data_IF_651582839141
#
_entry.id   IF_651582839141
#
_cell.length_a   1.000
_cell.length_b   1.000
_cell.length_c   1.000
_cell.angle_alpha   90.00
_cell.angle_beta   90.00
_cell.angle_gamma   90.00
#
_symmetry.space_group_name_H-M   'P 1'
#
loop_
_entity.id
_entity.type
_entity.pdbx_description
1 polymer ?
#
# COMPACT_ATOMS: atom_id res chain seq x y z
N UNK A 1 -33.59 -13.07 29.86
CA UNK A 1 -33.31 -11.02 30.30
C UNK A 1 -31.88 -11.71 31.26
N UNK A 2 -31.97 -12.39 32.06
CA UNK A 2 -30.46 -12.69 33.05
C UNK A 2 -29.13 -12.67 32.27
N UNK A 3 -28.90 -13.42 30.66
CA UNK A 3 -27.52 -13.15 30.69
C UNK A 3 -26.67 -12.21 30.33
N UNK A 4 -27.50 -11.15 29.97
CA UNK A 4 -26.71 -9.55 29.47
C UNK A 4 -25.94 -9.16 31.31
N UNK A 5 -27.09 -9.18 32.30
CA UNK A 5 -26.73 -8.78 33.54
C UNK A 5 -24.77 -9.32 33.67
N UNK A 6 -24.65 -10.36 33.59
CA UNK A 6 -23.75 -11.03 34.27
C UNK A 6 -22.41 -10.71 33.51
N UNK A 7 -22.14 -10.63 31.89
CA UNK A 7 -22.00 -9.54 31.08
C UNK A 7 -21.25 -8.43 31.16
N UNK A 8 -22.34 -7.36 31.76
CA UNK A 8 -22.06 -5.80 32.15
C UNK A 8 -21.52 -6.60 33.65
N UNK A 9 -21.53 -7.34 34.66
CA UNK A 9 -20.82 -7.31 35.54
C UNK A 9 -19.64 -7.56 35.65
N UNK A 10 -19.13 -8.74 34.63
CA UNK A 10 -17.58 -9.18 34.46
C UNK A 10 -17.00 -7.90 34.01
N UNK A 11 -17.25 -7.20 33.23
CA UNK A 11 -16.92 -6.11 32.11
C UNK A 11 -15.87 -5.18 33.49
N UNK A 12 -17.31 -4.67 34.37
CA UNK A 12 -17.17 -3.90 35.20
C UNK A 12 -15.95 -4.00 36.52
N UNK A 13 -15.89 -5.20 36.68
CA UNK A 13 -14.90 -5.64 37.63
C UNK A 13 -13.63 -5.78 37.04
N UNK A 14 -13.32 -6.03 35.56
CA UNK A 14 -12.23 -5.99 35.08
C UNK A 14 -11.44 -4.48 34.76
N UNK A 15 -12.25 -3.55 34.88
CA UNK A 15 -11.90 -2.36 34.57
C UNK A 15 -11.25 -1.60 36.16
N UNK A 16 -11.81 -2.36 36.99
CA UNK A 16 -11.54 -1.95 38.21
C UNK A 16 -9.98 -2.18 38.97
N UNK A 17 -9.38 -3.25 38.12
CA UNK A 17 -8.00 -3.38 38.66
C UNK A 17 -6.87 -3.14 37.96
N UNK A 18 -6.90 -1.90 36.87
CA UNK A 18 -5.87 -0.98 36.00
C UNK A 18 -5.26 0.28 36.96
N UNK A 19 -5.40 0.44 38.16
CA UNK A 19 -5.27 1.84 39.00
C UNK A 19 -4.32 0.94 39.59
N UNK A 20 -2.59 1.01 39.61
CA UNK A 20 -1.63 1.10 40.07
C UNK A 20 -0.39 1.29 39.28
N UNK A 21 0.13 2.10 39.06
CA UNK A 21 1.76 2.74 39.25
C UNK A 21 2.37 3.98 38.91
N UNK A 22 2.70 5.00 40.23
CA UNK A 22 3.11 5.88 39.80
C UNK A 22 3.87 5.81 39.83
N UNK A 23 4.85 7.03 39.42
CA UNK A 23 6.17 8.32 39.84
C UNK A 23 7.41 7.82 38.32
N UNK A 24 7.88 8.51 38.37
CA UNK A 24 9.52 9.12 38.04
C UNK A 24 9.78 10.07 37.34
N UNK A 25 9.85 10.74 37.84
CA UNK A 25 11.04 12.56 37.50
C UNK A 25 11.76 12.89 38.00
N UNK A 26 12.97 12.88 37.27
CA UNK A 26 14.45 12.93 37.62
C UNK A 26 15.20 14.17 36.63
N UNK A 27 15.12 15.53 37.27
CA UNK A 27 15.79 16.53 36.63
C UNK A 27 17.39 16.70 36.82
N UNK A 28 18.10 17.54 36.35
CA UNK A 28 18.91 18.52 36.52
C UNK A 28 20.65 17.77 35.84
N UNK A 29 21.24 18.82 35.49
CA UNK A 29 21.62 20.27 35.76
C UNK A 29 22.59 20.79 34.46
N UNK A 30 22.43 21.60 34.17
CA UNK A 30 23.64 22.49 32.99
C UNK A 30 24.56 23.27 34.02
N UNK A 31 25.95 23.24 33.00
CA UNK A 31 27.09 23.93 33.12
C UNK A 31 27.25 25.19 31.97
N UNK A 32 27.09 26.28 32.04
CA UNK A 32 27.72 27.64 32.03
C UNK A 32 29.47 27.77 32.84
N UNK A 33 30.05 27.98 31.51
CA UNK A 33 31.40 28.43 32.21
C UNK A 33 32.28 29.33 30.65
N UNK A 34 32.07 30.32 30.75
CA UNK A 34 33.02 31.37 29.86
C UNK A 34 34.23 31.24 30.82
N UNK A 35 35.58 31.60 30.67
CA UNK A 35 36.77 32.37 30.39
C UNK A 35 37.88 32.66 29.74
N UNK A 36 37.91 33.15 28.99
CA UNK A 36 39.09 34.55 28.27
C UNK A 36 40.22 33.77 28.59
N UNK A 37 41.65 33.25 27.80
CA UNK A 37 43.00 33.51 28.22
C UNK A 37 42.97 33.72 26.27
N UNK A 38 44.14 34.97 26.73
CA UNK A 38 44.45 35.87 25.73
C UNK A 38 46.34 35.49 25.76
N UNK A 39 46.83 35.28 24.22
CA UNK A 39 48.54 35.47 24.28
C UNK A 39 49.37 34.19 24.22
N UNK A 40 50.22 33.54 23.29
CA UNK A 40 51.28 33.86 23.01
C UNK A 40 51.82 33.30 21.62
N UNK A 41 52.73 34.39 21.13
CA UNK A 41 53.36 33.50 19.99
C UNK A 41 54.53 32.28 21.07
N UNK A 42 55.16 31.63 19.67
CA UNK A 42 56.13 31.58 19.20
C UNK A 42 56.33 30.12 18.65
N UNK A 43 57.58 30.29 17.29
CA UNK A 43 57.93 28.92 16.41
C UNK A 43 56.96 27.50 15.97
N UNK A 44 56.70 27.87 14.43
CA UNK A 44 57.33 26.82 13.54
C UNK A 44 58.98 26.17 13.81
N UNK A 45 58.54 24.90 13.67
CA UNK A 45 59.19 23.83 12.97
C UNK A 45 58.51 23.11 12.16
N UNK A 46 59.44 22.31 10.86
CA UNK A 46 58.68 21.97 10.09
C UNK A 46 58.42 20.40 9.98
N UNK A 47 57.06 19.60 10.06
CA UNK A 47 56.96 18.59 10.20
C UNK A 47 56.70 18.24 8.68
N UNK A 48 58.10 17.37 8.14
CA UNK A 48 57.84 16.85 6.72
C UNK A 48 57.02 15.44 6.84
N UNK A 49 55.38 15.09 6.46
CA UNK A 49 54.71 14.13 6.26
C UNK A 49 53.61 14.35 6.06
N UNK A 50 53.20 15.60 5.30
CA UNK A 50 51.87 15.77 4.70
C UNK A 50 51.44 14.86 3.40
N UNK A 51 51.13 13.85 4.01
CA UNK A 51 49.80 13.36 3.04
C UNK A 51 48.98 14.15 2.56
N UNK A 52 48.85 14.57 1.23
CA UNK A 52 47.58 15.68 0.96
C UNK A 52 46.67 15.78 1.73
N UNK A 53 45.82 16.81 2.36
CA UNK A 53 44.84 16.94 2.83
C UNK A 53 44.00 16.92 1.85
N UNK A 54 44.36 17.71 0.10
CA UNK A 54 43.54 17.04 -0.64
C UNK A 54 43.41 15.34 -1.48
N UNK A 55 44.28 15.07 -1.20
CA UNK A 55 44.15 13.76 -1.82
C UNK A 55 43.45 12.79 -0.51
N UNK A 56 43.30 12.97 0.39
CA UNK A 56 41.92 12.37 0.93
C UNK A 56 40.76 12.97 0.48
N UNK A 57 40.61 14.01 0.87
CA UNK A 57 38.91 14.69 0.16
C UNK A 57 39.02 14.11 -0.96
N UNK A 58 39.65 14.48 -2.43
CA UNK A 58 39.44 13.57 -3.34
C UNK A 58 39.23 12.45 -3.56
N UNK A 59 39.69 10.85 -2.62
CA UNK A 59 39.25 9.74 -2.43
C UNK A 59 37.93 9.45 -1.91
N UNK A 60 37.36 10.50 -0.96
CA UNK A 60 36.26 10.54 -0.09
C UNK A 60 35.40 11.00 -1.00
N UNK A 61 35.87 12.02 -2.06
CA UNK A 61 34.28 12.54 -2.73
C UNK A 61 34.39 11.64 -4.03
N UNK A 62 35.35 10.69 -4.40
CA UNK A 62 35.21 9.68 -5.58
C UNK A 62 34.36 8.64 -5.46
N UNK A 63 34.63 7.79 -3.94
CA UNK A 63 33.63 6.91 -3.10
C UNK A 63 32.49 7.51 -2.88
N UNK A 64 32.32 8.64 -2.45
CA UNK A 64 30.73 9.28 -2.56
C UNK A 64 30.17 9.21 -3.70
N UNK A 65 30.63 10.02 -4.94
CA UNK A 65 30.43 9.97 -6.11
C UNK A 65 30.09 8.41 -6.77
N UNK A 66 30.65 7.75 -6.40
CA UNK A 66 30.77 6.15 -6.93
C UNK A 66 29.77 5.81 -6.08
N UNK A 67 29.10 5.79 -5.04
CA UNK A 67 28.28 4.99 -4.02
C UNK A 67 26.77 6.03 -4.58
N UNK A 68 26.92 7.02 -4.72
CA UNK A 68 25.28 7.79 -4.97
C UNK A 68 25.12 7.37 -6.85
N UNK A 69 26.51 7.16 -7.31
CA UNK A 69 26.42 6.53 -9.26
C UNK A 69 25.01 5.13 -9.06
N UNK A 70 25.57 4.62 -8.19
CA UNK A 70 25.42 3.39 -7.61
C UNK A 70 23.77 3.06 -6.73
N UNK A 71 23.90 3.94 -6.41
CA UNK A 71 22.25 4.01 -5.80
C UNK A 71 21.40 4.37 -6.81
N UNK A 72 21.72 5.79 -7.64
CA UNK A 72 20.90 5.97 -8.56
C UNK A 72 20.96 4.75 -9.60
N UNK A 73 21.33 3.95 -10.16
CA UNK A 73 21.59 2.76 -10.72
C UNK A 73 20.66 1.68 -10.33
N UNK A 74 21.00 1.56 -9.05
CA UNK A 74 19.95 0.64 -8.63
C UNK A 74 18.20 0.96 -8.40
N UNK A 75 18.12 2.32 -8.12
CA UNK A 75 17.00 2.25 -8.30
C UNK A 75 16.23 2.54 -9.86
N UNK A 76 16.93 2.96 -10.25
CA UNK A 76 16.82 3.16 -12.31
C UNK A 76 16.29 1.43 -12.29
N UNK A 77 16.86 0.27 -12.52
CA UNK A 77 16.78 -0.60 -12.13
C UNK A 77 15.56 -1.19 -11.73
N UNK A 78 15.58 -0.69 -10.26
CA UNK A 78 14.47 -1.18 -9.54
C UNK A 78 12.65 -0.86 -10.00
N UNK A 79 12.71 0.58 -10.62
CA UNK A 79 11.74 1.07 -11.53
C UNK A 79 11.64 0.61 -12.75
N UNK A 80 12.70 0.23 -13.63
CA UNK A 80 12.18 -0.87 -14.87
C UNK A 80 11.75 -1.91 -14.38
N UNK A 81 12.01 -2.85 -13.69
CA UNK A 81 11.58 -3.92 -13.04
C UNK A 81 9.91 -3.31 -12.56
N UNK A 82 10.01 -2.67 -11.71
CA UNK A 82 8.35 -2.61 -11.33
C UNK A 82 7.44 -1.84 -12.28
N UNK A 83 8.17 -0.98 -13.39
CA UNK A 83 6.98 -0.98 -14.50
C UNK A 83 7.02 -2.17 -15.16
N UNK A 84 7.94 -2.73 -15.46
CA UNK A 84 7.28 -3.89 -16.54
C UNK A 84 6.32 -4.99 -15.24
N UNK A 85 6.15 -4.68 -14.08
CA UNK A 85 5.55 -5.77 -13.06
C UNK A 85 3.75 -5.16 -13.15
N UNK A 86 4.05 -3.58 -13.47
CA UNK A 86 3.12 -2.81 -13.56
C UNK A 86 2.63 -3.43 -15.04
N UNK A 87 3.32 -3.34 -16.22
CA UNK A 87 2.85 -3.65 -17.54
C UNK A 87 1.82 -4.96 -17.60
N UNK A 88 2.20 -6.47 -16.89
CA UNK A 88 1.88 -7.49 -16.28
C UNK A 88 0.74 -7.31 -15.51
N UNK A 89 0.60 -6.31 -14.54
CA UNK A 89 -0.88 -6.44 -13.89
C UNK A 89 -1.60 -5.77 -15.08
N UNK A 90 -1.56 -4.86 -15.19
CA UNK A 90 -2.45 -3.99 -16.42
C UNK A 90 -3.01 -5.01 -17.99
N UNK A 91 -2.53 -6.22 -17.76
CA UNK A 91 -2.50 -7.18 -18.44
C UNK A 91 -4.06 -7.80 -18.52
N UNK A 92 -4.52 -7.73 -17.07
CA UNK A 92 -5.61 -8.56 -16.76
C UNK A 92 -6.83 -7.64 -16.66
N UNK A 93 -7.61 -8.58 -17.85
CA UNK A 93 -8.96 -7.54 -18.22
C UNK A 93 -10.24 -8.13 -17.27
N UNK A 94 -11.04 -7.12 -17.36
CA UNK A 94 -12.54 -7.17 -16.64
C UNK A 94 -13.45 -8.43 -16.65
N UNK A 95 -13.74 -8.85 -15.51
CA UNK A 95 -14.90 -9.41 -15.65
C UNK A 95 -16.36 -9.22 -15.83
N UNK A 96 -16.89 -10.11 -16.59
CA UNK A 96 -18.02 -9.88 -16.78
C UNK A 96 -19.36 -10.60 -16.49
N UNK A 97 -20.62 -10.06 -16.45
CA UNK A 97 -21.59 -10.65 -15.30
C UNK A 97 -23.02 -11.11 -16.57
N UNK A 98 -24.14 -11.55 -16.44
CA UNK A 98 -25.40 -11.37 -16.86
C UNK A 98 -25.92 -10.44 -15.71
N UNK A 99 -27.29 -10.11 -17.05
CA UNK A 99 -28.09 -9.13 -16.43
C UNK A 99 -28.70 -9.29 -14.97
N UNK A 100 -28.60 -8.57 -13.92
CA UNK A 100 -29.41 -8.77 -12.52
C UNK A 100 -28.37 -9.89 -11.79
N UNK A 101 -27.25 -10.57 -12.10
CA UNK A 101 -26.62 -11.63 -11.37
C UNK A 101 -25.10 -10.71 -11.35
N UNK A 102 -24.69 -11.58 -10.67
CA UNK A 102 -23.43 -11.02 -9.96
C UNK A 102 -22.66 -12.99 -9.40
N UNK A 103 -22.63 -13.72 -10.21
CA UNK A 103 -22.49 -14.99 -10.53
C UNK A 103 -21.20 -14.57 -10.77
N UNK A 104 -19.81 -15.50 -10.50
CA UNK A 104 -18.79 -15.81 -11.50
C UNK A 104 -18.67 -16.76 -12.85
N UNK A 105 -19.05 -16.15 -13.77
CA UNK A 105 -19.11 -17.07 -14.74
C UNK A 105 -17.55 -18.26 -14.44
N UNK A 106 -17.66 -19.20 -15.60
CA UNK A 106 -16.59 -20.04 -15.84
C UNK A 106 -14.85 -18.94 -16.66
N UNK A 107 -15.41 -18.13 -17.27
CA UNK A 107 -14.49 -17.16 -17.96
C UNK A 107 -14.30 -16.08 -16.41
N UNK A 108 -14.86 -15.20 -16.19
CA UNK A 108 -14.33 -14.70 -15.05
C UNK A 108 -13.40 -15.66 -13.86
N UNK A 109 -13.84 -16.47 -13.42
CA UNK A 109 -13.29 -17.76 -12.46
C UNK A 109 -12.26 -17.82 -13.13
N UNK A 110 -12.00 -18.70 -14.75
CA UNK A 110 -10.38 -18.04 -15.07
C UNK A 110 -9.16 -17.34 -14.99
N UNK A 111 -10.22 -15.70 -15.79
CA UNK A 111 -9.18 -14.61 -15.17
C UNK A 111 -9.13 -14.47 -13.59
N UNK A 112 -9.61 -14.42 -12.75
CA UNK A 112 -9.26 -14.57 -11.47
C UNK A 112 -8.24 -15.55 -10.90
N UNK A 113 -8.45 -16.42 -11.41
CA UNK A 113 -7.25 -17.58 -11.19
C UNK A 113 -6.14 -16.97 -11.65
N UNK A 114 -5.76 -16.87 -12.65
CA UNK A 114 -4.57 -16.36 -13.18
C UNK A 114 -4.03 -14.72 -12.55
N UNK A 115 -5.28 -14.01 -11.84
CA UNK A 115 -4.90 -13.23 -11.20
C UNK A 115 -4.69 -13.07 -9.53
N UNK A 116 -5.12 -13.98 -8.89
CA UNK A 116 -4.40 -15.34 -7.99
C UNK A 116 -3.25 -15.53 -8.41
N UNK A 117 -2.67 -16.30 -9.28
CA UNK A 117 -1.52 -16.86 -9.19
C UNK A 117 -0.41 -15.58 -9.70
N UNK A 118 -0.52 -14.39 -10.27
CA UNK A 118 0.42 -13.56 -10.18
C UNK A 118 0.50 -13.17 -8.89
N UNK A 119 -0.85 -12.54 -7.96
CA UNK A 119 -0.74 -11.78 -6.62
C UNK A 119 0.21 -12.47 -5.58
N UNK A 120 0.11 -14.10 -6.01
CA UNK A 120 0.93 -14.84 -5.12
C UNK A 120 2.23 -15.03 -5.10
N UNK A 121 2.80 -14.70 -6.43
CA UNK A 121 4.26 -14.37 -6.59
C UNK A 121 4.39 -12.72 -6.36
N UNK A 122 3.69 -11.97 -6.25
CA UNK A 122 3.96 -10.52 -6.47
C UNK A 122 3.12 -9.91 -4.87
N UNK A 123 3.75 -10.07 -3.82
CA UNK A 123 3.11 -9.79 -1.95
C UNK A 123 3.48 -8.57 -1.77
N UNK A 124 3.96 -7.84 -2.61
CA UNK A 124 4.21 -6.55 -2.40
C UNK A 124 3.19 -5.50 -2.96
N UNK A 125 2.13 -6.34 -3.74
CA UNK A 125 1.09 -5.64 -5.26
C UNK A 125 -0.43 -5.83 -3.80
N UNK A 126 -1.14 -4.89 -4.40
CA UNK A 126 -2.83 -5.01 -3.94
C UNK A 126 -3.46 -4.77 -5.11
N UNK A 127 -5.19 -4.82 -4.93
CA UNK A 127 -5.82 -5.23 -5.70
C UNK A 127 -6.97 -4.17 -5.81
N UNK A 128 -7.93 -3.25 -6.36
CA UNK A 128 -8.98 -2.80 -5.71
C UNK A 128 -9.80 -3.03 -7.03
N UNK A 129 -10.83 -3.79 -6.56
CA UNK A 129 -12.22 -4.35 -7.28
C UNK A 129 -13.22 -3.45 -7.73
N UNK A 130 -13.27 -2.76 -8.83
CA UNK A 130 -14.35 -1.80 -9.09
C UNK A 130 -15.60 -2.60 -10.06
N UNK A 131 -16.93 -2.62 -8.88
CA UNK A 131 -18.00 -3.16 -9.47
C UNK A 131 -18.76 -2.23 -10.02
N UNK A 132 -19.73 -2.97 -11.22
CA UNK A 132 -20.14 -1.61 -12.14
C UNK A 132 -21.27 -2.29 -12.92
N UNK A 133 -22.32 -1.70 -12.92
CA UNK A 133 -23.37 -1.93 -13.76
C UNK A 133 -23.89 -1.15 -14.80
N UNK A 134 -25.14 -1.82 -15.68
CA UNK A 134 -25.86 -1.39 -16.38
C UNK A 134 -26.61 0.04 -15.95
N UNK A 135 -27.27 0.31 -17.00
CA UNK A 135 -28.16 1.73 -16.81
C UNK A 135 -29.47 1.45 -16.40
N UNK A 136 -30.18 0.22 -16.20
CA UNK A 136 -31.66 -0.05 -16.66
C UNK A 136 -32.13 -0.13 -14.98
N UNK A 137 -31.57 -0.06 -13.92
CA UNK A 137 -32.07 0.06 -12.68
C UNK A 137 -32.09 0.70 -11.63
N UNK A 138 -32.21 1.43 -10.70
CA UNK A 138 -32.28 2.55 -9.93
C UNK A 138 -30.76 2.41 -9.58
N UNK A 139 -30.13 3.69 -9.39
CA UNK A 139 -28.57 4.03 -9.13
C UNK A 139 -28.63 3.17 -7.33
N UNK A 140 -29.57 3.18 -6.67
CA UNK A 140 -28.98 2.77 -5.49
C UNK A 140 -29.18 1.10 -5.44
N UNK A 141 -30.13 1.19 -6.44
CA UNK A 141 -29.92 -0.82 -6.83
C UNK A 141 -28.80 -1.19 -7.55
N UNK A 142 -28.02 -0.39 -8.06
CA UNK A 142 -26.88 -0.70 -8.95
C UNK A 142 -25.98 -0.77 -8.27
N UNK A 143 -25.68 0.42 -7.30
CA UNK A 143 -24.82 0.75 -6.13
C UNK A 143 -24.60 -0.46 -5.28
N UNK A 144 -25.86 -1.28 -4.67
CA UNK A 144 -25.70 -2.56 -4.07
C UNK A 144 -25.41 -3.79 -4.67
N UNK A 145 -26.07 -3.48 -5.93
CA UNK A 145 -25.43 -4.97 -7.29
C UNK A 145 -23.84 -5.05 -7.41
N UNK A 146 -23.28 -4.09 -7.74
CA UNK A 146 -21.86 -3.79 -7.78
C UNK A 146 -20.76 -4.03 -6.42
N UNK A 147 -21.42 -3.34 -5.57
CA UNK A 147 -20.73 -3.92 -4.36
C UNK A 147 -20.82 -6.00 -4.24
N UNK A 148 -21.59 -5.99 -4.89
CA UNK A 148 -21.96 -7.54 -4.18
C UNK A 148 -20.99 -8.51 -5.49
N UNK A 149 -20.70 -7.80 -6.85
CA UNK A 149 -20.08 -8.37 -7.64
C UNK A 149 -18.56 -8.15 -7.46
N UNK A 150 -18.03 -7.03 -6.45
CA UNK A 150 -16.86 -6.66 -6.00
C UNK A 150 -16.66 -7.92 -4.86
N UNK A 151 -17.36 -8.03 -4.53
CA UNK A 151 -17.21 -8.60 -3.23
C UNK A 151 -17.51 -10.21 -3.38
N UNK A 152 -18.14 -10.66 -4.50
CA UNK A 152 -18.28 -12.53 -5.40
C UNK A 152 -16.55 -12.72 -5.62
N UNK A 153 -16.07 -11.32 -6.29
CA UNK A 153 -14.54 -11.40 -6.63
C UNK A 153 -13.89 -11.68 -5.82
N UNK A 154 -13.97 -10.55 -4.66
CA UNK A 154 -13.20 -10.53 -3.61
C UNK A 154 -12.66 -12.03 -2.63
N UNK A 155 -14.13 -12.24 -2.42
CA UNK A 155 -14.22 -14.09 -1.92
C UNK A 155 -14.01 -14.96 -2.70
N UNK A 156 -14.34 -15.08 -3.85
CA UNK A 156 -13.17 -16.04 -4.77
C UNK A 156 -12.14 -16.12 -4.70
N UNK A 157 -11.07 -15.13 -5.10
CA UNK A 157 -9.82 -14.91 -4.76
C UNK A 157 -9.15 -15.12 -3.38
N UNK A 158 -9.61 -14.25 -2.20
CA UNK A 158 -9.45 -15.23 -1.15
C UNK A 158 -9.68 -16.39 -0.63
N UNK A 159 -10.34 -16.87 -1.47
CA UNK A 159 -10.42 -18.78 -1.67
C UNK A 159 -9.29 -19.29 -2.13
N UNK A 160 -8.74 -18.84 -2.79
CA UNK A 160 -7.33 -18.89 -3.51
C UNK A 160 -6.10 -18.50 -3.07
N UNK A 161 -6.29 -17.99 -1.77
CA UNK A 161 -5.39 -17.79 -0.62
C UNK A 161 -4.80 -16.54 -0.70
N UNK A 162 -5.60 -15.42 -1.62
CA UNK A 162 -4.71 -14.31 -1.47
C UNK A 162 -5.35 -13.32 -0.22
N UNK A 163 -4.66 -12.86 0.43
CA UNK A 163 -4.92 -12.10 1.84
C UNK A 163 -6.22 -11.03 1.73
N UNK A 164 -7.10 -11.26 2.56
CA UNK A 164 -7.97 -10.08 2.35
C UNK A 164 -8.07 -8.51 1.94
N UNK A 165 -7.18 -8.39 2.94
CA UNK A 165 -6.32 -6.64 3.43
C UNK A 165 -5.89 -6.30 2.30
N UNK A 166 -5.11 -7.68 1.04
CA UNK A 166 -4.60 -6.83 0.13
C UNK A 166 -5.56 -6.68 -0.86
N UNK A 167 -6.96 -6.78 -0.92
CA UNK A 167 -8.13 -7.21 -1.52
C UNK A 167 -8.73 -5.96 -1.30
N UNK A 168 -9.12 -5.09 -2.15
CA UNK A 168 -10.48 -3.56 -1.64
C UNK A 168 -11.46 -3.62 -2.79
N UNK A 169 -12.92 -3.64 -2.39
CA UNK A 169 -13.75 -3.14 -3.09
C UNK A 169 -14.60 -1.55 -2.95
N UNK A 170 -14.71 -1.59 -3.93
CA UNK A 170 -15.44 -0.06 -4.18
C UNK A 170 -16.66 -0.58 -5.46
N UNK A 171 -18.10 0.13 -5.07
CA UNK A 171 -18.97 0.16 -6.09
C UNK A 171 -19.33 1.43 -6.97
N UNK A 172 -19.41 1.31 -7.76
CA UNK A 172 -19.86 2.59 -8.98
C UNK A 172 -21.01 2.43 -9.66
N UNK A 173 -21.79 1.41 -9.45
CA UNK A 173 -23.12 1.42 -9.95
C UNK A 173 -22.93 1.25 -11.21
N UNK A 174 -23.98 2.49 -11.66
CA UNK A 174 -24.19 2.47 -13.06
C UNK A 174 -23.33 4.33 -13.33
N UNK A 175 -22.76 4.75 -12.49
CA UNK A 175 -21.96 5.78 -12.29
C UNK A 175 -20.71 6.08 -13.54
N UNK A 176 -20.00 5.18 -13.64
CA UNK A 176 -18.89 5.19 -14.26
C UNK A 176 -19.04 3.68 -15.72
N UNK A 177 -20.07 4.08 -16.67
CA UNK A 177 -20.14 3.19 -17.81
C UNK A 177 -18.58 3.16 -18.81
N UNK A 178 -18.92 2.44 -19.15
CA UNK A 178 -17.60 2.01 -20.13
C UNK A 178 -17.94 2.48 -21.64
N UNK A 179 -19.25 1.75 -21.97
CA UNK A 179 -19.81 2.07 -23.45
C UNK A 179 -21.21 2.91 -22.87
N UNK A 180 -20.87 4.35 -23.39
CA UNK A 180 -22.35 4.89 -22.76
C UNK A 180 -23.61 4.69 -23.50
N UNK A 181 -23.59 3.97 -24.53
CA UNK A 181 -25.11 3.69 -25.48
C UNK A 181 -26.01 2.71 -24.57
N UNK A 182 -27.18 3.19 -24.76
CA UNK A 182 -28.53 2.55 -24.24
C UNK A 182 -28.36 0.96 -25.49
N UNK A 183 -27.73 -0.18 -25.71
CA UNK A 183 -28.30 -1.28 -25.99
C UNK A 183 -27.50 -2.37 -25.33
N UNK A 184 -28.19 -3.48 -26.01
CA UNK A 184 -27.24 -4.78 -24.91
C UNK A 184 -26.24 -4.76 -24.83
N UNK A 185 -25.54 -3.97 -26.38
CA UNK A 185 -24.16 -4.39 -26.54
C UNK A 185 -23.25 -3.71 -25.83
N UNK A 186 -23.33 -2.55 -25.46
CA UNK A 186 -23.05 -1.40 -24.44
C UNK A 186 -23.53 -2.41 -22.80
N UNK A 187 -24.65 -2.77 -22.68
CA UNK A 187 -24.88 -3.22 -21.35
C UNK A 187 -24.01 -4.41 -21.02
N UNK A 188 -23.95 -4.93 -21.60
CA UNK A 188 -23.18 -6.36 -21.73
C UNK A 188 -21.66 -5.71 -21.18
N UNK A 189 -20.71 -4.90 -21.69
CA UNK A 189 -19.72 -4.13 -21.19
C UNK A 189 -19.56 -3.43 -19.94
N UNK A 190 -20.72 -2.88 -19.82
CA UNK A 190 -20.97 -2.29 -18.37
C UNK A 190 -21.07 -3.11 -17.49
N UNK A 191 -21.64 -4.02 -17.21
CA UNK A 191 -21.91 -5.50 -16.34
C UNK A 191 -20.12 -6.17 -15.58
N UNK A 192 -19.27 -5.45 -15.13
CA UNK A 192 -18.26 -5.75 -15.24
C UNK A 192 -17.89 -5.08 -13.28
N UNK A 193 -16.73 -5.94 -13.27
CA UNK A 193 -15.27 -5.83 -12.08
C UNK A 193 -14.56 -5.31 -13.17
N UNK A 194 -13.57 -3.87 -12.90
CA UNK A 194 -12.88 -3.94 -12.94
C UNK A 194 -11.10 -3.79 -11.79
N UNK A 195 -10.18 -3.97 -12.44
CA UNK A 195 -8.73 -4.16 -11.85
C UNK A 195 -8.02 -3.02 -11.53
N UNK A 196 -8.21 -2.45 -10.19
CA UNK A 196 -6.43 -1.85 -10.11
C UNK A 196 -5.75 -2.34 -9.19
N UNK A 197 -4.42 -2.57 -9.80
CA UNK A 197 -3.83 -3.41 -9.63
C UNK A 197 -2.32 -2.26 -9.32
N UNK A 198 -1.92 -2.23 -7.76
CA UNK A 198 -1.24 -1.15 -7.19
C UNK A 198 0.29 -2.01 -6.77
N UNK A 199 1.21 -1.13 -6.61
CA UNK A 199 2.61 -1.33 -5.32
C UNK A 199 2.58 -0.68 -3.93
N UNK A 200 2.28 -1.51 -3.10
CA UNK A 200 2.54 -0.74 -1.60
C UNK A 200 3.38 -0.06 -1.57
N UNK A 201 2.94 1.06 -1.14
CA UNK A 201 3.78 2.35 -0.87
C UNK A 201 4.75 1.94 0.17
#
# INVERSE_FOLDING_TARGET
>A
MKRNSIIVGLLVLICSLSLIFISGCAKKQTVKSDTTVKSDTTKAEPIKGSASMNDILAEETAKSKAEFAAMKAAAAAKKEAEDKLLAEAAAFGDIHFAFDLYDLTPEARNILGGLADWLSKQSSWEVTIEGHCDNRRTVEYNLALGERRAEAAKTYLTSLGIAADRITTISYGEEMPLDPADNEGAWAKNRRDHFLIVLKK
#
